data_IF_230344774613
#
_entry.id   IF_230344774613
#
_cell.length_a   1.000
_cell.length_b   1.000
_cell.length_c   1.000
_cell.angle_alpha   90.00
_cell.angle_beta   90.00
_cell.angle_gamma   90.00
#
_symmetry.space_group_name_H-M   'P 1'
#
loop_
_entity.id
_entity.type
_entity.pdbx_description
1 polymer ?
#
# COMPACT_ATOMS: atom_id res chain seq x y z
N UNK A 1 16.09 26.02 -4.60
CA UNK A 1 15.75 25.25 -3.24
C UNK A 1 15.10 23.96 -4.23
N UNK A 2 16.10 22.62 -4.59
CA UNK A 2 15.52 22.05 -5.66
C UNK A 2 14.82 20.85 -4.97
N UNK A 3 13.92 20.90 -4.83
CA UNK A 3 12.58 19.78 -4.46
C UNK A 3 12.76 18.30 -5.27
N UNK A 4 13.44 17.35 -4.78
CA UNK A 4 13.38 16.03 -5.02
C UNK A 4 12.42 15.54 -4.93
N UNK A 5 11.59 14.65 -5.47
CA UNK A 5 10.42 13.58 -4.95
C UNK A 5 10.36 12.08 -5.99
N UNK A 6 10.13 10.93 -5.44
CA UNK A 6 10.94 10.12 -6.04
C UNK A 6 8.67 9.06 -6.67
N UNK A 7 8.34 8.61 -7.75
CA UNK A 7 7.53 8.09 -8.00
C UNK A 7 7.46 6.76 -7.70
N UNK A 8 6.01 6.20 -7.55
CA UNK A 8 6.07 4.94 -7.13
C UNK A 8 6.91 3.74 -8.19
N UNK A 9 6.22 4.17 -9.27
CA UNK A 9 6.62 3.47 -10.84
C UNK A 9 8.23 3.14 -10.18
N UNK A 10 8.97 3.97 -10.26
CA UNK A 10 10.71 4.03 -9.95
C UNK A 10 11.04 2.71 -9.00
N UNK A 11 10.06 2.55 -7.71
CA UNK A 11 10.26 2.05 -6.61
C UNK A 11 10.17 0.44 -7.09
N UNK A 12 11.28 0.01 -7.18
CA UNK A 12 10.95 -1.49 -7.57
C UNK A 12 11.26 -3.00 -5.95
N UNK A 13 11.07 -2.04 -5.22
CA UNK A 13 11.63 -2.71 -4.07
C UNK A 13 9.86 -3.21 -3.13
N UNK A 14 9.78 -4.04 -2.68
CA UNK A 14 8.41 -5.09 -1.83
C UNK A 14 8.06 -3.95 -0.37
N UNK A 15 7.14 -4.15 -0.63
CA UNK A 15 6.48 -3.03 0.38
C UNK A 15 6.69 -3.91 1.86
N UNK A 16 7.19 -3.38 2.39
CA UNK A 16 7.44 -3.71 4.06
C UNK A 16 6.64 -2.91 5.12
N UNK A 17 6.17 -3.53 6.03
CA UNK A 17 5.73 -2.88 7.27
C UNK A 17 6.16 -3.55 8.80
N UNK A 18 6.67 -2.78 9.76
CA UNK A 18 6.83 -3.07 10.78
C UNK A 18 5.83 -3.02 11.64
N UNK A 19 5.60 -4.16 12.22
CA UNK A 19 4.76 -4.36 13.45
C UNK A 19 5.73 -4.03 14.76
N UNK A 20 5.39 -3.12 15.70
CA UNK A 20 6.00 -2.98 16.73
C UNK A 20 5.32 -2.66 17.70
N UNK A 21 4.48 -2.04 18.33
CA UNK A 21 3.56 -2.43 19.68
C UNK A 21 2.39 -2.27 19.71
N UNK A 22 1.71 -3.41 20.20
CA UNK A 22 0.38 -3.42 20.13
C UNK A 22 -0.01 -3.02 22.14
N UNK A 23 -0.87 -1.65 21.91
CA UNK A 23 -1.04 -0.79 23.47
C UNK A 23 -3.00 -1.19 23.52
N UNK A 24 -3.46 -1.33 25.06
CA UNK A 24 -4.49 -1.19 25.27
C UNK A 24 -4.96 -2.25 26.03
N UNK A 25 -5.67 -2.08 27.12
CA UNK A 25 -6.32 -3.01 28.56
C UNK A 25 -7.50 -3.78 27.39
N UNK A 26 -7.28 -4.96 26.70
CA UNK A 26 -7.73 -5.80 26.00
C UNK A 26 -8.29 -6.39 27.48
N UNK A 27 -9.69 -6.46 27.73
CA UNK A 27 -10.31 -6.95 28.73
C UNK A 27 -10.87 -8.27 27.69
N UNK A 28 -9.56 -8.63 27.73
CA UNK A 28 -9.93 -10.70 27.16
C UNK A 28 -11.24 -10.88 28.38
N UNK A 29 -12.45 -10.76 27.70
CA UNK A 29 -13.44 -11.36 28.42
C UNK A 29 -13.30 -13.08 28.41
N UNK A 30 -12.58 -13.77 29.19
CA UNK A 30 -11.78 -15.00 29.03
C UNK A 30 -12.86 -15.67 29.31
N UNK A 31 -13.37 -15.88 28.01
CA UNK A 31 -14.47 -16.58 27.49
C UNK A 31 -13.99 -18.39 27.99
N UNK A 32 -13.95 -18.23 29.39
CA UNK A 32 -14.18 -19.68 29.44
C UNK A 32 -12.87 -20.76 29.37
N UNK A 33 -11.50 -20.73 29.94
CA UNK A 33 -11.55 -21.55 30.36
C UNK A 33 -12.51 -21.98 31.48
N UNK A 34 -13.40 -22.46 31.09
CA UNK A 34 -13.82 -23.35 32.19
C UNK A 34 -13.21 -24.89 32.33
N UNK A 35 -12.09 -24.64 32.54
CA UNK A 35 -11.25 -25.51 33.21
C UNK A 35 -12.05 -26.06 34.63
N UNK A 36 -12.40 -27.28 34.65
CA UNK A 36 -13.16 -27.67 35.90
C UNK A 36 -12.54 -26.82 37.44
N UNK A 37 -13.02 -26.13 38.20
CA UNK A 37 -12.52 -25.67 39.30
C UNK A 37 -12.15 -26.63 40.54
N UNK A 38 -11.57 -27.71 39.82
CA UNK A 38 -10.96 -28.70 40.79
C UNK A 38 -9.95 -29.72 40.16
N UNK A 39 -8.98 -28.78 40.10
CA UNK A 39 -8.07 -29.75 40.81
C UNK A 39 -6.72 -28.51 40.15
N UNK A 40 -5.71 -28.13 41.50
CA UNK A 40 -4.80 -27.64 41.98
C UNK A 40 -4.35 -26.43 41.46
N UNK A 41 -5.10 -25.20 42.32
CA UNK A 41 -4.34 -23.97 42.35
C UNK A 41 -2.79 -24.09 43.09
N UNK A 42 -1.86 -24.34 41.94
CA UNK A 42 -0.30 -23.56 42.65
C UNK A 42 0.05 -22.68 41.90
N UNK A 43 -0.28 -21.48 42.46
CA UNK A 43 0.02 -20.03 42.36
C UNK A 43 1.30 -20.32 41.18
N UNK A 44 1.10 -19.75 40.04
CA UNK A 44 2.18 -18.74 39.10
C UNK A 44 1.66 -17.31 38.97
N UNK A 45 1.75 -15.96 40.15
CA UNK A 45 0.68 -15.33 40.38
C UNK A 45 1.33 -14.43 38.89
N UNK A 46 1.58 -14.74 37.85
CA UNK A 46 2.01 -14.21 36.82
C UNK A 46 1.16 -14.82 35.44
N UNK A 47 -0.37 -14.18 35.53
CA UNK A 47 -0.67 -14.74 34.25
C UNK A 47 -0.10 -14.51 33.03
N UNK A 48 0.72 -15.12 32.36
CA UNK A 48 0.86 -14.91 30.95
C UNK A 48 -0.23 -13.91 29.93
N UNK A 49 0.37 -13.32 29.04
CA UNK A 49 -0.32 -12.31 28.52
C UNK A 49 -0.73 -13.49 27.39
N UNK A 50 -1.86 -13.43 26.90
CA UNK A 50 -2.65 -14.22 25.35
C UNK A 50 -1.53 -13.81 24.42
N UNK A 51 -1.48 -15.37 24.18
CA UNK A 51 -0.77 -15.37 22.36
C UNK A 51 -1.38 -15.27 21.45
N UNK A 52 -0.99 -13.55 21.39
CA UNK A 52 -1.57 -12.97 20.15
C UNK A 52 -0.55 -12.62 18.45
N UNK A 53 -1.31 -13.17 17.40
CA UNK A 53 -0.65 -12.53 16.07
C UNK A 53 -1.35 -11.75 15.30
N UNK A 54 -0.38 -10.79 14.31
CA UNK A 54 -1.42 -10.11 13.39
C UNK A 54 -1.17 -10.61 12.20
N UNK A 55 -1.67 -10.30 11.39
CA UNK A 55 -1.91 -10.75 9.95
C UNK A 55 -2.21 -9.37 8.99
N UNK A 56 -1.14 -9.27 8.49
CA UNK A 56 -1.18 -7.91 7.30
C UNK A 56 -1.94 -8.12 6.11
N UNK A 57 -2.90 -7.99 5.22
CA UNK A 57 -3.07 -7.71 4.27
C UNK A 57 -3.41 -6.68 3.10
N UNK A 58 -2.92 -6.34 2.10
CA UNK A 58 -3.14 -5.52 0.94
C UNK A 58 -4.03 -5.46 0.67
N UNK A 59 -5.07 -4.23 -0.13
CA UNK A 59 -6.25 -4.23 -0.37
C UNK A 59 -6.03 -2.57 -1.27
N UNK A 60 -6.96 -3.00 -2.68
CA UNK A 60 -6.76 -2.27 -3.55
C UNK A 60 -8.44 -1.88 -4.25
N UNK A 61 -9.16 -1.06 -4.64
CA UNK A 61 -10.35 -0.99 -4.81
C UNK A 61 -11.29 -2.05 -4.26
N UNK A 62 -11.55 -2.16 -2.99
CA UNK A 62 -12.60 -3.26 -2.27
C UNK A 62 -12.11 -4.80 -3.07
N UNK A 63 -10.65 -5.09 -3.17
CA UNK A 63 -10.17 -6.25 -3.80
C UNK A 63 -8.73 -6.28 -2.91
N UNK A 64 -8.71 -7.78 -2.47
CA UNK A 64 -7.19 -8.13 -2.09
C UNK A 64 -6.26 -8.82 -3.07
N UNK A 65 -5.26 -7.65 -3.05
CA UNK A 65 -3.82 -7.53 -3.50
C UNK A 65 -3.03 -8.77 -3.59
N UNK A 66 -3.08 -8.59 -2.04
CA UNK A 66 -1.78 -9.42 -1.89
C UNK A 66 -2.57 -10.97 -0.81
N UNK A 67 -2.06 -11.74 -0.16
CA UNK A 67 -2.21 -12.90 0.42
C UNK A 67 -1.77 -12.20 1.83
N UNK A 68 -2.74 -12.42 2.77
CA UNK A 68 -2.19 -12.19 4.32
C UNK A 68 -0.81 -12.51 4.94
N UNK A 69 -0.36 -11.88 5.15
CA UNK A 69 1.37 -12.42 5.87
C UNK A 69 1.13 -11.98 7.59
N UNK A 70 1.49 -13.11 8.65
CA UNK A 70 1.48 -13.19 9.41
C UNK A 70 2.86 -12.62 10.36
N UNK A 71 2.80 -12.32 11.26
CA UNK A 71 3.71 -12.23 12.27
C UNK A 71 4.23 -13.62 12.76
N UNK A 72 5.51 -13.53 12.94
CA UNK A 72 6.31 -14.92 14.06
C UNK A 72 5.54 -14.61 15.16
N UNK A 73 5.81 -15.92 15.51
CA UNK A 73 5.53 -16.53 17.23
C UNK A 73 5.94 -15.51 18.43
N UNK A 74 5.63 -14.80 18.98
CA UNK A 74 6.20 -14.55 20.28
C UNK A 74 5.75 -14.49 21.50
N UNK A 75 6.20 -15.60 22.79
CA UNK A 75 5.48 -15.70 23.95
C UNK A 75 5.49 -14.27 24.96
N UNK A 76 4.81 -13.39 25.27
CA UNK A 76 4.44 -12.38 25.70
C UNK A 76 4.61 -12.52 27.23
N UNK A 77 5.41 -11.52 28.24
CA UNK A 77 5.30 -11.57 29.20
C UNK A 77 4.77 -10.06 29.92
N UNK A 78 5.22 -8.86 29.42
CA UNK A 78 4.47 -7.69 30.44
C UNK A 78 4.08 -6.95 29.33
N UNK A 79 4.31 -6.78 28.36
CA UNK A 79 3.61 -5.89 26.84
C UNK A 79 4.15 -6.19 25.65
N UNK A 80 2.85 -5.90 24.81
CA UNK A 80 3.18 -6.70 23.39
C UNK A 80 3.96 -6.39 22.39
N UNK A 81 4.88 -6.88 22.02
CA UNK A 81 6.12 -6.27 21.25
C UNK A 81 6.66 -7.19 19.94
N UNK A 82 6.41 -7.06 19.32
CA UNK A 82 6.82 -7.49 18.08
C UNK A 82 8.14 -6.91 17.06
N UNK A 83 8.41 -6.28 17.01
CA UNK A 83 9.01 -5.11 16.37
C UNK A 83 9.59 -5.84 15.19
N UNK A 84 9.06 -6.44 14.28
CA UNK A 84 9.16 -7.24 13.68
C UNK A 84 8.74 -6.91 12.17
N UNK A 85 9.46 -6.57 11.01
CA UNK A 85 9.36 -6.26 9.34
C UNK A 85 8.96 -7.04 8.59
N UNK A 86 7.47 -7.24 8.29
CA UNK A 86 6.65 -7.83 7.61
C UNK A 86 6.75 -7.26 5.96
N UNK A 87 7.20 -8.65 5.43
CA UNK A 87 7.56 -8.09 3.33
C UNK A 87 6.29 -8.67 2.78
N UNK A 88 5.57 -7.63 2.38
CA UNK A 88 4.33 -8.05 1.50
C UNK A 88 4.37 -8.72 0.06
N UNK A 89 4.00 -9.80 -0.74
CA UNK A 89 4.58 -10.52 -1.99
C UNK A 89 4.46 -9.22 -2.85
N UNK A 90 4.30 -7.93 -2.90
CA UNK A 90 4.10 -6.96 -3.91
C UNK A 90 5.14 -5.82 -4.00
N UNK A 91 5.16 -4.91 -5.05
CA UNK A 91 5.94 -3.74 -5.17
C UNK A 91 5.62 -2.84 -5.02
N UNK A 92 6.41 -1.92 -4.80
CA UNK A 92 5.93 -0.14 -4.77
C UNK A 92 5.49 -0.04 -5.55
N UNK A 93 6.04 0.00 -7.01
CA UNK A 93 5.42 0.50 -8.46
C UNK A 93 4.02 -0.45 -9.30
N UNK A 94 3.64 -1.62 -8.29
CA UNK A 94 2.23 -2.15 -8.53
C UNK A 94 1.47 -1.22 -7.78
N UNK A 95 1.14 -0.57 -6.71
CA UNK A 95 0.40 -0.41 -5.78
C UNK A 95 -0.36 0.57 -6.11
N UNK A 96 -1.52 0.12 -6.34
CA UNK A 96 -2.47 1.29 -6.92
C UNK A 96 -2.51 2.69 -5.76
N UNK A 97 -3.48 4.10 -6.52
CA UNK A 97 -3.45 5.02 -5.99
C UNK A 97 -4.59 4.70 -4.06
N UNK A 98 -5.51 3.82 -4.38
CA UNK A 98 -6.76 3.50 -3.32
C UNK A 98 -5.68 2.25 -2.36
N UNK A 99 -4.29 1.91 -2.36
CA UNK A 99 -3.91 1.29 -1.55
C UNK A 99 -4.27 0.86 -0.03
N UNK A 100 -4.39 0.30 0.78
CA UNK A 100 -5.01 0.07 1.98
C UNK A 100 -4.04 -1.01 2.57
N UNK A 101 -3.74 -0.86 3.59
CA UNK A 101 -3.37 -2.31 4.44
C UNK A 101 -4.45 -2.46 5.53
N UNK A 102 -5.25 -3.74 5.61
CA UNK A 102 -5.83 -4.30 6.34
C UNK A 102 -5.13 -4.86 6.94
N UNK A 103 -4.95 -4.58 9.06
CA UNK A 103 -4.11 -5.19 10.08
C UNK A 103 -5.48 -5.68 10.85
N UNK A 104 -5.21 -7.27 11.10
CA UNK A 104 -5.69 -8.02 12.02
C UNK A 104 -5.29 -8.48 13.32
N UNK A 105 -5.60 -8.24 14.28
CA UNK A 105 -5.42 -9.08 15.37
C UNK A 105 -5.60 -10.36 16.03
N UNK A 106 -5.17 -11.15 15.98
CA UNK A 106 -5.97 -12.03 16.87
C UNK A 106 -4.91 -12.80 17.91
N UNK A 107 -6.14 -13.65 18.53
CA UNK A 107 -6.04 -14.42 19.56
C UNK A 107 -5.97 -15.85 19.74
N UNK A 108 -4.89 -16.45 19.40
CA UNK A 108 -5.07 -18.26 19.26
C UNK A 108 -5.38 -18.43 20.90
N UNK A 109 -6.81 -19.04 21.17
CA UNK A 109 -7.33 -19.60 22.12
C UNK A 109 -6.95 -20.95 22.13
N UNK A 110 -6.79 -21.44 20.94
CA UNK A 110 -6.89 -22.94 20.83
C UNK A 110 -6.77 -23.76 19.68
N UNK A 111 -6.48 -25.01 19.41
CA UNK A 111 -6.15 -25.43 18.20
C UNK A 111 -7.05 -25.41 17.18
N UNK A 112 -6.52 -24.39 15.76
CA UNK A 112 -6.79 -24.00 14.56
C UNK A 112 -8.17 -23.06 15.11
N UNK A 113 -8.75 -22.15 16.61
CA UNK A 113 -9.45 -21.40 16.63
C UNK A 113 -8.42 -20.43 17.10
N UNK A 114 -9.11 -19.21 16.67
CA UNK A 114 -8.25 -17.85 16.23
C UNK A 114 -9.39 -16.92 16.26
N UNK A 115 -9.66 -15.40 17.52
CA UNK A 115 -11.04 -14.90 17.44
C UNK A 115 -9.76 -13.43 17.22
N UNK A 116 -10.80 -12.97 16.60
CA UNK A 116 -10.27 -11.35 16.11
C UNK A 116 -10.31 -10.74 17.58
N UNK A 117 -9.15 -9.77 17.85
CA UNK A 117 -9.38 -8.68 18.94
C UNK A 117 -9.51 -7.56 18.72
N UNK A 118 -9.10 -7.35 17.30
CA UNK A 118 -9.12 -6.60 16.67
C UNK A 118 -8.73 -6.36 15.39
N UNK A 119 -9.48 -4.82 14.57
CA UNK A 119 -9.30 -4.57 13.27
C UNK A 119 -8.93 -3.04 12.69
N UNK A 120 -8.22 -3.25 12.07
CA UNK A 120 -7.74 -1.60 11.44
C UNK A 120 -7.28 -1.51 10.01
N UNK A 121 -7.70 -0.42 9.39
CA UNK A 121 -8.00 -0.63 8.05
C UNK A 121 -6.75 1.31 7.96
N UNK A 122 -5.93 1.14 7.64
CA UNK A 122 -5.22 2.22 7.04
C UNK A 122 -4.34 2.42 5.37
N UNK A 123 -4.87 3.41 5.25
CA UNK A 123 -4.68 3.81 3.96
C UNK A 123 -2.85 4.27 3.60
N UNK A 124 -2.35 3.70 2.87
CA UNK A 124 -1.07 3.92 2.14
C UNK A 124 -0.48 5.20 1.79
N UNK A 125 -1.32 5.71 1.06
CA UNK A 125 -1.29 7.22 0.37
C UNK A 125 -2.31 8.08 1.07
N UNK A 126 -1.18 9.45 0.86
CA UNK A 126 -2.60 10.60 1.73
C UNK A 126 -3.30 11.14 0.51
N UNK A 127 -4.02 12.55 1.04
CA UNK A 127 -4.94 13.27 0.07
C UNK A 127 -3.77 13.91 -1.01
N UNK A 128 -2.95 13.70 -1.01
CA UNK A 128 -1.49 14.33 -1.83
C UNK A 128 -0.89 13.23 -3.04
N UNK A 129 -1.63 12.22 -2.88
CA UNK A 129 -1.06 10.75 -3.07
C UNK A 129 0.37 10.68 -2.97
N UNK A 130 0.76 11.22 -1.65
CA UNK A 130 2.28 10.72 -1.33
C UNK A 130 2.21 9.47 -0.61
N UNK A 131 3.02 9.00 -0.31
CA UNK A 131 2.87 7.41 0.54
C UNK A 131 3.71 8.17 1.83
N UNK A 132 2.63 7.66 3.11
CA UNK A 132 2.72 7.48 4.23
C UNK A 132 4.23 7.12 4.94
N UNK A 133 4.93 7.91 5.53
CA UNK A 133 6.61 6.97 6.09
C UNK A 133 6.52 7.53 7.31
N UNK A 134 7.08 6.76 8.11
CA UNK A 134 7.92 6.64 9.72
C UNK A 134 6.28 5.70 11.10
N UNK A 135 6.36 6.46 11.29
CA UNK A 135 5.64 6.09 12.52
C UNK A 135 4.35 6.06 12.52
N UNK A 136 3.57 5.22 13.12
CA UNK A 136 2.09 5.65 12.43
C UNK A 136 1.15 4.74 14.00
N UNK A 137 0.54 5.40 15.10
CA UNK A 137 -0.48 4.99 15.69
C UNK A 137 -1.75 4.92 14.74
N UNK A 138 -2.26 3.40 15.32
CA UNK A 138 -3.77 2.81 14.32
C UNK A 138 -4.90 2.69 15.48
N UNK A 139 -6.08 3.38 15.49
CA UNK A 139 -6.69 2.70 16.35
C UNK A 139 -7.45 1.42 15.59
N UNK A 140 -7.77 0.37 16.73
CA UNK A 140 -7.89 -0.79 16.73
C UNK A 140 -9.58 -1.24 17.29
N UNK A 141 -10.31 -1.46 16.45
CA UNK A 141 -12.00 -1.54 16.04
C UNK A 141 -11.92 -3.29 17.00
N UNK A 142 -12.57 -3.17 18.46
CA UNK A 142 -12.40 -4.53 19.44
C UNK A 142 -13.50 -5.48 18.21
N UNK A 143 -13.22 -7.04 18.61
CA UNK A 143 -13.94 -8.01 18.14
C UNK A 143 -14.19 -7.99 16.74
N UNK A 144 -13.34 -6.97 15.84
CA UNK A 144 -13.86 -6.65 14.56
C UNK A 144 -12.15 -7.25 13.53
N UNK A 145 -13.22 -7.87 12.22
CA UNK A 145 -11.71 -8.36 11.26
C UNK A 145 -11.67 -6.68 10.58
N UNK A 146 -10.85 -6.51 9.63
CA UNK A 146 -10.43 -5.56 8.88
C UNK A 146 -10.62 -5.81 7.51
N UNK A 147 -11.75 -4.53 7.24
CA UNK A 147 -12.59 -4.99 5.73
C UNK A 147 -11.71 -4.87 4.91
N UNK A 148 -10.69 -3.67 4.58
CA UNK A 148 -9.71 -3.53 3.73
C UNK A 148 -10.75 -2.63 2.59
N UNK A 149 -11.56 -1.85 2.82
CA UNK A 149 -12.40 -1.13 1.72
C UNK A 149 -12.53 0.11 2.07
N UNK A 150 -12.88 1.07 0.82
CA UNK A 150 -12.53 2.23 0.64
C UNK A 150 -13.11 3.20 1.78
N UNK A 151 -14.44 2.68 1.97
CA UNK A 151 -15.23 2.98 3.15
C UNK A 151 -15.67 1.99 4.05
N UNK A 152 -14.01 1.94 4.45
CA UNK A 152 -13.62 1.11 5.87
C UNK A 152 -14.63 1.59 7.29
N UNK A 153 -15.12 0.26 7.40
CA UNK A 153 -16.09 0.24 8.76
C UNK A 153 -14.92 -0.01 10.12
N UNK A 154 -13.47 0.40 9.89
CA UNK A 154 -12.27 -0.40 11.06
C UNK A 154 -11.61 0.96 10.09
N UNK A 155 -11.68 2.45 10.12
CA UNK A 155 -10.42 3.29 9.81
C UNK A 155 -9.79 3.33 11.12
N UNK A 156 -8.38 3.78 10.88
CA UNK A 156 -7.48 3.75 11.53
C UNK A 156 -7.45 5.14 12.67
N UNK A 157 -8.07 6.00 12.19
CA UNK A 157 -8.20 7.06 12.29
C UNK A 157 -9.39 7.79 13.33
N UNK A 158 -10.00 8.08 14.26
CA UNK A 158 -10.69 8.32 14.61
C UNK A 158 -10.92 10.09 14.54
N UNK A 159 -12.32 10.00 13.85
CA UNK A 159 -12.32 12.02 13.59
C UNK A 159 -12.25 12.41 14.90
N UNK A 160 -13.07 12.01 16.22
CA UNK A 160 -13.52 12.64 17.49
C UNK A 160 -11.87 12.84 18.46
N UNK A 161 -11.24 12.31 17.99
CA UNK A 161 -9.77 11.77 18.81
C UNK A 161 -8.72 12.81 18.25
N UNK A 162 -9.12 13.37 17.22
CA UNK A 162 -8.25 14.61 16.58
C UNK A 162 -7.10 15.57 17.29
N UNK A 163 -7.93 15.86 18.60
CA UNK A 163 -7.74 17.09 19.41
C UNK A 163 -6.97 17.16 20.45
N UNK A 164 -7.07 15.24 20.77
CA UNK A 164 -6.73 14.86 22.05
C UNK A 164 -5.35 15.27 22.52
N UNK A 165 -4.63 15.26 23.53
CA UNK A 165 -3.23 15.88 23.51
C UNK A 165 -2.07 14.78 23.20
N UNK A 166 -2.78 13.29 23.42
CA UNK A 166 -1.94 12.40 22.89
C UNK A 166 -1.42 12.67 21.40
N UNK A 167 -2.56 12.73 20.87
CA UNK A 167 -2.78 12.96 19.54
C UNK A 167 -1.39 14.20 18.48
N UNK A 168 -1.88 14.95 19.30
CA UNK A 168 -1.24 16.26 19.63
C UNK A 168 0.50 15.91 19.55
N UNK A 169 0.40 15.51 20.35
CA UNK A 169 2.10 14.84 21.21
C UNK A 169 2.78 13.56 20.50
N UNK A 170 1.80 12.61 19.74
CA UNK A 170 2.46 11.93 18.44
C UNK A 170 2.90 12.93 16.87
N UNK A 171 1.89 13.79 16.85
CA UNK A 171 2.44 14.75 16.13
C UNK A 171 3.28 15.58 15.98
N UNK A 172 3.59 15.93 17.19
CA UNK A 172 4.69 16.43 17.60
C UNK A 172 6.02 15.71 17.66
N UNK A 173 6.04 14.25 17.93
CA UNK A 173 7.03 13.27 17.92
C UNK A 173 7.64 12.83 16.30
N UNK A 174 6.02 13.32 15.81
CA UNK A 174 6.41 12.34 14.59
C UNK A 174 7.47 13.47 13.56
N UNK A 175 7.27 14.78 14.01
CA UNK A 175 7.77 15.72 12.91
C UNK A 175 9.40 15.66 13.76
N UNK A 176 9.79 15.49 14.74
CA UNK A 176 10.81 15.96 15.53
C UNK A 176 11.90 14.43 14.30
N UNK A 177 10.81 12.90 14.30
CA UNK A 177 11.72 11.91 14.17
C UNK A 177 11.73 12.35 12.75
N UNK A 178 11.13 12.91 11.70
CA UNK A 178 11.45 13.55 10.40
C UNK A 178 12.48 14.83 9.91
N UNK A 179 12.94 15.31 11.32
CA UNK A 179 13.51 16.51 11.03
C UNK A 179 13.55 17.75 10.78
N UNK A 180 12.15 17.93 11.27
CA UNK A 180 11.56 19.01 11.00
C UNK A 180 11.57 20.28 11.88
N UNK A 181 11.75 19.61 13.20
CA UNK A 181 12.23 20.39 14.14
C UNK A 181 13.81 20.18 14.93
N UNK A 182 14.26 21.15 14.78
CA UNK A 182 15.63 21.23 15.28
C UNK A 182 15.94 20.52 16.81
N UNK A 183 16.92 19.01 16.56
CA UNK A 183 17.47 19.04 17.78
C UNK A 183 17.95 19.34 18.40
N UNK A 184 17.97 19.64 20.21
CA UNK A 184 18.22 20.40 20.93
C UNK A 184 18.54 19.31 22.54
N UNK A 185 19.60 18.64 22.35
CA UNK A 185 19.53 17.33 23.64
C UNK A 185 19.31 17.69 24.81
N UNK A 186 19.76 18.51 25.08
CA UNK A 186 19.48 18.58 26.88
C UNK A 186 17.83 18.80 26.85
N UNK A 187 17.53 19.78 26.22
CA UNK A 187 15.84 20.04 25.87
C UNK A 187 15.10 18.78 25.30
N UNK A 188 15.10 18.21 24.69
CA UNK A 188 14.93 16.66 24.30
C UNK A 188 14.69 15.67 25.28
N UNK A 189 16.23 15.98 25.73
CA UNK A 189 15.85 14.59 27.05
C UNK A 189 14.76 14.85 27.66
N UNK A 190 14.48 16.16 28.44
CA UNK A 190 13.76 16.66 29.26
C UNK A 190 12.00 16.47 28.52
N UNK A 191 12.15 16.91 27.72
CA UNK A 191 10.47 16.68 26.70
C UNK A 191 10.72 15.00 26.46
N UNK A 192 11.39 14.16 26.20
CA UNK A 192 10.81 12.65 26.00
C UNK A 192 10.37 12.47 27.11
N UNK A 193 11.14 12.52 28.15
CA UNK A 193 10.90 11.65 29.57
C UNK A 193 9.83 12.57 29.81
N UNK A 194 9.04 13.92 29.67
CA UNK A 194 7.51 14.23 30.19
C UNK A 194 6.49 13.35 29.16
N UNK A 195 6.80 13.56 27.58
CA UNK A 195 6.03 12.82 27.05
C UNK A 195 5.25 11.28 27.57
N UNK A 196 7.04 10.13 27.66
CA UNK A 196 6.56 9.40 28.53
C UNK A 196 5.48 9.02 29.91
N UNK A 197 6.15 10.15 30.34
CA UNK A 197 5.03 9.81 31.55
C UNK A 197 3.61 10.36 31.12
N UNK A 198 3.27 11.47 30.68
CA UNK A 198 1.80 11.75 29.93
C UNK A 198 1.45 10.69 29.07
N UNK A 199 2.30 9.96 28.48
CA UNK A 199 2.11 8.72 27.54
C UNK A 199 1.37 7.99 28.17
N UNK A 200 2.35 7.15 29.29
CA UNK A 200 2.15 6.16 30.27
C UNK A 200 0.89 6.15 31.18
N UNK A 201 0.37 7.64 31.55
CA UNK A 201 -0.83 8.25 32.54
C UNK A 201 -2.16 7.54 31.18
N UNK A 202 -1.90 8.27 30.26
CA UNK A 202 -3.03 8.37 29.28
C UNK A 202 -3.52 7.27 28.61
N UNK A 203 -2.37 6.14 28.55
CA UNK A 203 -2.19 5.01 28.08
C UNK A 203 -3.17 3.76 29.61
N UNK A 204 -2.85 4.13 30.53
CA UNK A 204 -3.24 3.99 32.06
C UNK A 204 -4.52 4.26 31.59
N UNK A 205 -5.16 5.21 31.73
CA UNK A 205 -6.55 5.23 31.77
C UNK A 205 -7.82 5.23 30.59
N UNK A 206 -6.93 5.15 29.41
CA UNK A 206 -7.54 4.23 27.89
C UNK A 206 -7.43 3.04 28.16
N UNK A 207 -8.82 2.49 27.90
CA UNK A 207 -9.48 1.15 27.45
C UNK A 207 -9.19 1.12 26.12
N UNK A 208 -9.41 1.79 25.07
CA UNK A 208 -8.84 1.37 23.28
C UNK A 208 -7.96 1.10 23.41
N UNK A 209 -7.90 -0.21 22.37
CA UNK A 209 -7.03 -0.46 21.50
C UNK A 209 -6.15 0.25 20.25
N UNK A 210 -5.20 0.50 20.47
CA UNK A 210 -3.90 0.49 19.40
C UNK A 210 -2.55 0.08 19.30
N UNK A 211 -2.61 -0.08 17.55
CA UNK A 211 -1.39 -0.68 17.26
C UNK A 211 0.11 0.39 16.84
N UNK A 212 0.74 0.22 16.97
CA UNK A 212 2.00 0.93 16.26
C UNK A 212 2.39 0.23 15.26
N UNK A 213 2.56 0.87 14.17
CA UNK A 213 3.23 0.24 13.01
C UNK A 213 4.55 1.57 12.50
N UNK A 214 5.38 1.17 12.16
CA UNK A 214 6.29 2.11 11.27
C UNK A 214 6.64 0.99 9.74
N UNK A 215 6.43 2.54 9.01
CA UNK A 215 6.63 2.26 7.18
C UNK A 215 8.13 2.62 7.44
N UNK A 216 8.50 1.87 6.33
CA UNK A 216 9.80 2.56 5.24
C UNK A 216 9.98 4.12 5.24
N UNK A 217 11.14 4.69 5.99
CA UNK A 217 11.06 5.78 5.68
C UNK A 217 12.70 6.18 4.55
N UNK A 218 11.83 6.38 3.54
CA UNK A 218 12.44 7.15 2.19
C UNK A 218 12.99 8.53 2.20
N UNK A 219 14.08 9.09 1.98
CA UNK A 219 14.92 10.11 1.53
C UNK A 219 14.21 11.64 1.42
N UNK A 220 13.43 10.84 0.01
CA UNK A 220 13.02 11.94 -0.47
C UNK A 220 11.09 11.54 -0.67
N UNK A 221 9.93 12.03 -0.43
CA UNK A 221 8.44 12.02 -0.38
C UNK A 221 8.38 11.36 -1.82
N UNK A 222 7.70 10.03 -1.71
CA UNK A 222 7.46 9.33 -2.50
C UNK A 222 5.80 9.70 -2.93
N UNK A 223 5.82 9.92 -4.67
CA UNK A 223 4.45 10.27 -4.69
C UNK A 223 3.52 9.58 -5.81
N UNK A 224 2.52 8.96 -5.85
CA UNK A 224 1.74 8.21 -6.46
C UNK A 224 2.14 8.51 -7.85
N UNK A 225 2.15 7.61 -9.08
CA UNK A 225 3.05 7.51 -9.99
C UNK A 225 2.66 6.47 -10.86
N UNK A 226 1.25 6.93 -11.99
CA UNK A 226 1.07 5.85 -13.08
C UNK A 226 1.78 5.12 -13.85
N UNK A 227 1.85 3.77 -14.16
CA UNK A 227 2.84 3.29 -15.31
C UNK A 227 2.60 3.90 -16.17
N UNK A 228 2.93 5.02 -17.24
CA UNK A 228 2.90 5.31 -18.43
C UNK A 228 2.70 4.71 -19.22
N UNK A 229 1.97 3.94 -20.51
CA UNK A 229 2.03 3.34 -21.47
C UNK A 229 3.07 4.09 -22.51
N UNK A 230 4.29 4.10 -22.69
CA UNK A 230 5.02 4.41 -23.92
C UNK A 230 4.69 4.16 -24.94
N UNK A 231 3.72 5.42 -25.68
CA UNK A 231 3.34 4.64 -26.88
C UNK A 231 4.58 4.76 -27.83
N UNK A 232 5.00 3.89 -28.86
CA UNK A 232 6.47 3.88 -29.99
C UNK A 232 5.86 5.44 -30.78
N UNK A 233 6.95 6.05 -30.30
CA UNK A 233 7.31 7.23 -31.20
C UNK A 233 7.28 6.82 -33.00
N UNK A 234 6.76 7.75 -33.79
CA UNK A 234 6.74 7.29 -34.84
C UNK A 234 7.92 6.93 -35.77
N UNK A 235 9.33 7.25 -34.81
CA UNK A 235 10.81 7.07 -35.44
C UNK A 235 11.07 5.94 -34.39
N UNK A 236 10.66 5.29 -33.55
CA UNK A 236 10.92 4.03 -32.34
C UNK A 236 11.28 2.87 -33.26
N UNK A 237 12.33 2.95 -33.93
CA UNK A 237 12.98 1.74 -34.91
C UNK A 237 13.82 0.78 -33.56
N UNK A 238 12.87 -0.20 -32.83
CA UNK A 238 13.65 -0.75 -31.74
C UNK A 238 13.08 -2.22 -31.97
N UNK A 239 13.66 -2.85 -33.25
CA UNK A 239 14.05 -4.11 -33.72
C UNK A 239 13.38 -4.89 -34.63
N UNK A 240 13.50 -3.85 -35.75
CA UNK A 240 13.38 -4.64 -37.59
C UNK A 240 13.71 -3.86 -38.33
N UNK A 241 15.14 -3.87 -39.01
CA UNK A 241 15.75 -3.36 -40.07
C UNK A 241 15.04 -3.52 -41.77
N UNK A 242 13.97 -3.95 -41.55
CA UNK A 242 13.32 -4.01 -42.93
C UNK A 242 12.34 -3.22 -43.00
N UNK A 243 11.58 -2.33 -42.15
CA UNK A 243 10.91 -1.23 -42.57
C UNK A 243 11.18 0.48 -42.94
N UNK A 244 12.29 -0.15 -42.75
CA UNK A 244 13.17 1.99 -43.15
C UNK A 244 12.70 2.05 -44.54
N UNK A 245 13.82 1.03 -45.42
CA UNK A 245 13.17 1.40 -47.06
C UNK A 245 12.14 1.57 -47.45
N UNK A 246 11.30 0.44 -47.06
CA UNK A 246 9.56 0.36 -47.57
C UNK A 246 8.65 1.86 -47.22
N UNK A 247 9.42 2.38 -46.22
CA UNK A 247 8.31 3.57 -46.03
C UNK A 247 9.34 4.49 -46.41
N UNK A 248 10.12 4.93 -46.54
CA UNK A 248 11.33 6.12 -47.10
C UNK A 248 10.37 5.99 -48.80
N UNK A 249 10.61 4.57 -49.33
CA UNK A 249 10.22 4.50 -50.79
C UNK A 249 8.54 4.92 -50.89
N UNK A 250 7.57 4.25 -49.87
CA UNK A 250 6.08 4.94 -49.94
C UNK A 250 5.95 6.29 -50.03
N UNK A 251 6.82 7.18 -48.72
CA UNK A 251 6.40 8.36 -48.73
C UNK A 251 7.35 9.27 -50.04
N UNK A 252 7.74 8.60 -50.87
CA UNK A 252 8.68 8.95 -51.83
C UNK A 252 8.12 8.87 -52.98
N UNK A 253 6.87 7.85 -53.00
CA UNK A 253 6.18 7.92 -54.38
C UNK A 253 4.91 8.59 -55.08
N UNK A 254 5.25 9.41 -56.31
CA UNK A 254 4.38 9.74 -57.24
C UNK A 254 3.33 9.06 -57.39
N UNK A 255 2.12 8.64 -56.59
CA UNK A 255 0.89 8.07 -57.53
C UNK A 255 0.56 8.58 -58.22
N UNK A 256 0.89 7.99 -59.50
CA UNK A 256 -0.23 7.98 -61.20
C UNK A 256 -1.14 7.89 -60.85
N UNK A 257 -2.47 8.87 -60.78
CA UNK A 257 -3.62 8.54 -61.53
C UNK A 257 -3.86 7.92 -62.78
N UNK A 258 -4.35 6.99 -63.12
CA UNK A 258 -4.74 6.43 -64.35
C UNK A 258 -6.01 7.39 -64.66
N UNK A 259 -5.58 8.26 -65.62
CA UNK A 259 -6.62 8.72 -66.08
C UNK A 259 -6.63 8.82 -67.42
N UNK A 260 -7.59 7.98 -68.04
CA UNK A 260 -7.90 7.75 -69.51
C UNK A 260 -8.48 8.93 -70.05
N UNK A 261 -8.19 10.01 -70.31
CA UNK A 261 -8.88 11.00 -71.68
C UNK A 261 -7.75 12.27 -71.56
N UNK A 262 -7.34 12.64 -72.73
CA UNK A 262 -6.93 13.71 -73.43
C UNK A 262 -7.81 15.40 -72.56
N UNK A 263 -6.91 15.95 -71.79
CA UNK A 263 -6.87 17.37 -72.13
C UNK A 263 -6.31 17.83 -71.11
N UNK A 264 -5.25 18.93 -70.77
CA UNK A 264 -4.66 19.64 -69.47
C UNK A 264 -5.16 21.08 -69.83
N UNK A 265 -5.58 22.33 -68.61
CA UNK A 265 -4.36 21.50 -66.93
C UNK A 265 -5.16 22.30 -65.98
N UNK A 266 -5.41 21.42 -65.05
CA UNK A 266 -5.13 21.75 -63.78
C UNK A 266 -4.75 20.57 -62.44
N UNK A 267 -3.27 20.59 -62.36
CA UNK A 267 -2.77 19.55 -61.38
C UNK A 267 -3.04 20.07 -60.36
N UNK A 268 -4.26 20.34 -59.46
CA UNK A 268 -4.44 19.96 -58.44
C UNK A 268 -4.09 18.77 -57.47
N UNK A 269 -2.31 19.31 -57.23
CA UNK A 269 -2.04 18.33 -56.45
C UNK A 269 -2.88 17.32 -55.14
N UNK A 270 -3.56 16.52 -54.86
CA UNK A 270 -4.46 15.97 -54.14
C UNK A 270 -3.64 15.67 -53.14
N UNK A 271 -3.12 16.63 -52.15
CA UNK A 271 -2.14 16.33 -51.19
C UNK A 271 -2.50 15.33 -50.00
N UNK A 272 -2.19 14.37 -50.16
CA UNK A 272 -2.81 13.36 -49.10
C UNK A 272 -1.64 13.54 -48.00
N UNK A 273 -2.35 13.32 -46.89
CA UNK A 273 -1.07 13.52 -45.57
C UNK A 273 -1.05 11.85 -45.35
N UNK A 274 -0.04 11.18 -45.59
CA UNK A 274 0.15 9.67 -44.91
C UNK A 274 0.29 10.21 -43.20
N UNK A 275 -0.58 9.32 -42.84
CA UNK A 275 -1.16 9.23 -41.07
C UNK A 275 -0.19 8.00 -40.55
N UNK A 276 0.97 8.40 -40.35
CA UNK A 276 1.29 6.82 -39.26
C UNK A 276 1.01 6.29 -38.43
N UNK A 277 0.34 5.30 -38.45
CA UNK A 277 -0.57 4.44 -38.01
C UNK A 277 0.64 4.12 -36.72
N UNK A 278 0.85 4.25 -35.42
CA UNK A 278 1.88 4.51 -33.96
C UNK A 278 1.44 2.97 -33.77
N UNK A 279 0.46 2.20 -34.27
CA UNK A 279 0.42 0.99 -33.09
C UNK A 279 0.32 -0.18 -34.52
N UNK A 280 0.23 0.28 -35.60
CA UNK A 280 0.65 -1.05 -36.84
C UNK A 280 1.84 -1.61 -36.43
N UNK A 281 2.80 -1.86 -35.79
CA UNK A 281 3.73 -2.74 -35.18
C UNK A 281 3.54 -3.46 -34.37
N UNK A 282 1.92 -2.94 -33.57
CA UNK A 282 1.52 -4.04 -32.85
C UNK A 282 0.78 -5.44 -33.16
N UNK A 283 0.65 -6.68 -32.68
CA UNK A 283 -0.69 -7.48 -32.98
C UNK A 283 -1.78 -6.73 -33.00
N UNK A 284 -2.42 -7.00 -33.75
CA UNK A 284 -4.20 -5.94 -33.82
C UNK A 284 -5.41 -6.60 -32.55
N UNK A 285 -5.27 -5.56 -31.77
CA UNK A 285 -6.45 -6.60 -30.58
C UNK A 285 -7.57 -6.92 -31.43
N UNK A 286 -8.25 -6.55 -31.86
CA UNK A 286 -9.25 -7.41 -32.42
C UNK A 286 -8.92 -9.10 -33.44
N UNK A 287 -7.96 -9.43 -33.69
CA UNK A 287 -7.72 -10.46 -34.56
C UNK A 287 -6.70 -11.30 -32.91
N UNK A 288 -5.82 -10.74 -32.36
CA UNK A 288 -5.70 -11.36 -30.96
C UNK A 288 -6.76 -11.55 -30.03
N UNK A 289 -8.04 -10.78 -30.11
CA UNK A 289 -9.41 -11.92 -29.04
C UNK A 289 -9.76 -12.61 -30.55
N UNK A 290 -9.69 -12.35 -31.74
CA UNK A 290 -10.54 -13.61 -32.45
C UNK A 290 -9.83 -15.02 -32.07
N UNK A 291 -8.55 -14.38 -32.47
CA UNK A 291 -7.60 -15.84 -32.04
C UNK A 291 -7.85 -16.85 -30.75
N UNK A 292 -8.24 -15.82 -29.58
CA UNK A 292 -8.50 -16.11 -28.32
C UNK A 292 -9.61 -16.67 -28.41
N UNK A 293 -10.58 -15.96 -28.78
CA UNK A 293 -12.03 -16.74 -28.58
C UNK A 293 -11.87 -17.88 -29.92
N UNK A 294 -11.77 -18.19 -31.06
CA UNK A 294 -11.87 -19.32 -31.47
C UNK A 294 -10.61 -20.31 -31.03
N UNK A 295 -9.70 -20.43 -30.45
CA UNK A 295 -9.24 -21.14 -29.70
C UNK A 295 -10.14 -21.36 -28.61
N UNK A 296 -10.58 -20.81 -27.65
CA UNK A 296 -11.65 -21.13 -26.67
C UNK A 296 -13.09 -21.75 -26.56
N UNK A 297 -13.27 -21.88 -28.10
CA UNK A 297 -14.40 -22.20 -28.65
C UNK A 297 -14.07 -24.02 -29.08
N UNK A 298 -12.33 -24.07 -29.28
CA UNK A 298 -12.11 -25.50 -29.99
C UNK A 298 -11.75 -26.51 -28.82
N UNK A 299 -12.57 -25.72 -27.47
CA UNK A 299 -12.33 -27.13 -26.05
C UNK A 299 -13.97 -27.20 -25.77
#
# INVERSE_FOLDING_TARGET
MDFSYCLTKDIQLPVSVRIATLEGKHRLKSTERQVDKTRVSTYTLNSPLPDVYVTVQLYGDNKPLTVPVKTSYKAFKNHWSWNEWLTLPIRYCDLPASAQLAITVWDAIGPRKTKPIGGTTFQLFGKQCTLRKGKHKLHLWPDCEADGSRDTTTPSKIKQDQDSDMNKLEKLVKRYDCGDIRPEEWLDVMAFRQIESIHKTLSAASTALALYIDLPKFDFPVVYGEMEYDLPGPFSSTGQTVGETAMKAAMNQQIYAMDQRDTMPQRTATQYVLVLDTDLQRDNPVEAKHRRLVRSHRN
#
